data_IF_516046676349
#
_entry.id   IF_516046676349
#
_cell.length_a   1.000
_cell.length_b   1.000
_cell.length_c   1.000
_cell.angle_alpha   90.00
_cell.angle_beta   90.00
_cell.angle_gamma   90.00
#
_symmetry.space_group_name_H-M   'P 1'
#
loop_
_entity.id
_entity.type
_entity.pdbx_description
1 polymer ?
#
# COMPACT_ATOMS: atom_id res chain seq x y z
N UNK A 1 19.01 -22.69 -11.86
CA UNK A 1 17.94 -21.73 -11.72
C UNK A 1 17.05 -21.73 -12.09
N UNK A 2 15.93 -22.55 -11.62
CA UNK A 2 14.66 -22.82 -12.31
C UNK A 2 13.67 -21.19 -12.94
N UNK A 3 13.55 -21.79 -14.08
CA UNK A 3 13.10 -20.34 -14.94
C UNK A 3 12.17 -19.46 -14.25
N UNK A 4 11.14 -20.41 -12.94
CA UNK A 4 10.05 -19.79 -12.25
C UNK A 4 10.58 -18.65 -11.27
N UNK A 5 11.94 -19.14 -10.99
CA UNK A 5 13.22 -18.22 -10.01
C UNK A 5 13.27 -17.09 -10.48
N UNK A 6 13.49 -17.34 -11.94
CA UNK A 6 13.86 -15.78 -12.69
C UNK A 6 12.88 -14.86 -12.97
N UNK A 7 11.85 -15.72 -12.96
CA UNK A 7 10.30 -14.84 -13.03
C UNK A 7 10.31 -13.81 -12.30
N UNK A 8 10.47 -14.82 -10.89
CA UNK A 8 9.90 -13.63 -10.00
C UNK A 8 11.13 -13.24 -9.28
N UNK A 9 12.02 -12.95 -9.54
CA UNK A 9 13.07 -12.16 -9.15
C UNK A 9 13.27 -11.26 -10.15
N UNK A 10 12.92 -11.03 -11.08
CA UNK A 10 12.64 -10.34 -12.31
C UNK A 10 11.05 -9.01 -12.29
N UNK A 11 10.54 -9.78 -11.44
CA UNK A 11 9.02 -8.96 -11.35
C UNK A 11 9.73 -8.55 -10.26
N UNK A 12 9.98 -8.97 -9.05
CA UNK A 12 10.42 -7.60 -7.63
C UNK A 12 11.07 -6.66 -8.07
N UNK A 13 12.54 -6.92 -8.86
CA UNK A 13 13.38 -6.17 -9.44
C UNK A 13 13.06 -4.64 -9.98
N UNK A 14 11.55 -4.92 -11.01
CA UNK A 14 10.97 -3.92 -12.04
C UNK A 14 10.61 -3.28 -10.68
N UNK A 15 9.64 -4.15 -9.99
CA UNK A 15 8.55 -3.51 -8.94
C UNK A 15 9.62 -2.39 -7.91
N UNK A 16 10.94 -2.62 -7.51
CA UNK A 16 11.57 -1.94 -6.86
C UNK A 16 12.49 -0.81 -7.63
N UNK A 17 12.94 -1.11 -8.67
CA UNK A 17 13.53 0.03 -9.73
C UNK A 17 12.25 1.17 -10.40
N UNK A 18 11.37 0.25 -10.61
CA UNK A 18 10.49 1.36 -11.14
C UNK A 18 9.91 2.30 -10.03
N UNK A 19 9.15 1.83 -8.73
CA UNK A 19 9.14 2.46 -7.76
C UNK A 19 9.81 3.51 -7.23
N UNK A 20 10.79 2.99 -7.01
CA UNK A 20 12.10 4.44 -6.40
C UNK A 20 12.75 4.99 -8.22
N UNK A 21 12.60 5.27 -9.12
CA UNK A 21 12.77 5.80 -10.21
C UNK A 21 12.17 6.43 -10.05
N UNK A 22 10.33 6.12 -10.16
CA UNK A 22 9.93 7.36 -10.28
C UNK A 22 9.56 8.36 -9.39
N UNK A 23 9.68 7.71 -8.39
CA UNK A 23 9.60 9.39 -6.89
C UNK A 23 11.25 10.25 -7.23
N UNK A 24 12.06 9.56 -8.10
CA UNK A 24 13.13 10.73 -8.32
C UNK A 24 13.41 10.96 -9.48
N UNK A 25 12.46 10.51 -10.38
CA UNK A 25 12.07 11.13 -11.43
C UNK A 25 11.35 12.43 -11.55
N UNK A 26 10.17 12.36 -11.10
CA UNK A 26 9.08 12.89 -10.66
C UNK A 26 9.83 14.64 -9.28
N UNK A 27 10.96 13.94 -8.79
CA UNK A 27 11.70 15.27 -8.29
C UNK A 27 12.68 15.72 -8.86
N UNK A 28 13.12 15.20 -9.72
CA UNK A 28 14.32 15.75 -10.48
C UNK A 28 13.31 16.75 -12.00
N UNK A 29 12.04 16.52 -12.39
CA UNK A 29 11.45 16.96 -12.51
C UNK A 29 11.14 18.46 -11.85
N UNK A 30 10.67 18.34 -10.92
CA UNK A 30 10.16 19.83 -10.20
C UNK A 30 11.36 20.34 -9.64
N UNK A 31 12.23 20.07 -8.95
CA UNK A 31 13.23 20.29 -7.98
C UNK A 31 14.66 20.73 -9.08
N UNK A 32 14.96 20.47 -9.98
CA UNK A 32 16.23 20.20 -10.58
C UNK A 32 15.71 20.65 -12.22
N UNK A 33 14.92 20.29 -12.52
CA UNK A 33 14.28 20.81 -14.14
C UNK A 33 12.88 22.42 -14.41
N UNK A 34 12.53 21.82 -13.00
CA UNK A 34 11.97 23.63 -12.83
C UNK A 34 10.34 23.23 -13.08
N UNK A 35 10.02 22.06 -13.71
CA UNK A 35 8.57 21.60 -14.25
C UNK A 35 8.10 21.10 -12.51
N UNK A 36 7.23 22.60 -11.73
CA UNK A 36 6.85 22.54 -10.44
C UNK A 36 5.40 21.79 -10.82
N UNK A 37 5.23 21.55 -12.08
CA UNK A 37 2.97 21.42 -12.07
C UNK A 37 2.98 19.71 -11.76
N UNK A 38 2.78 19.48 -10.44
CA UNK A 38 2.91 18.26 -9.91
C UNK A 38 1.66 17.87 -9.85
N UNK A 39 0.28 18.50 -9.90
CA UNK A 39 -0.89 17.72 -10.32
C UNK A 39 -0.93 17.44 -11.59
N UNK A 40 -0.72 18.29 -12.17
CA UNK A 40 -0.66 18.05 -13.81
C UNK A 40 0.02 16.81 -14.30
N UNK A 41 0.78 16.53 -13.94
CA UNK A 41 2.26 15.40 -13.21
C UNK A 41 1.40 14.43 -13.83
N UNK A 42 0.80 14.51 -12.38
CA UNK A 42 -0.02 13.48 -11.78
C UNK A 42 -1.21 13.40 -12.35
N UNK A 43 -1.56 14.27 -13.15
CA UNK A 43 -3.23 14.01 -14.46
C UNK A 43 -2.59 13.18 -15.63
N UNK A 44 -1.28 12.97 -16.05
CA UNK A 44 -0.64 12.62 -17.29
C UNK A 44 -0.55 10.98 -16.62
N UNK A 45 0.09 10.87 -15.57
CA UNK A 45 0.30 9.53 -14.99
C UNK A 45 -0.66 8.37 -14.75
N UNK A 46 -1.80 9.35 -14.39
CA UNK A 46 -3.27 8.81 -14.50
C UNK A 46 -3.94 7.99 -15.60
N UNK A 47 -3.58 9.53 -16.72
CA UNK A 47 -4.21 8.98 -17.92
C UNK A 47 -3.49 7.80 -18.63
N UNK A 48 -2.19 7.61 -18.73
CA UNK A 48 -1.23 6.27 -19.52
C UNK A 48 -1.49 5.19 -18.37
N UNK A 49 -1.86 5.61 -17.20
CA UNK A 49 -2.10 4.07 -16.25
C UNK A 49 -3.65 3.77 -16.81
N UNK A 50 -4.44 5.00 -16.68
CA UNK A 50 -5.85 4.16 -17.50
C UNK A 50 -5.71 2.99 -18.93
N UNK A 51 -4.99 4.27 -19.63
CA UNK A 51 -4.95 3.37 -21.01
C UNK A 51 -3.93 2.06 -20.74
N UNK A 52 -3.00 1.88 -20.26
CA UNK A 52 -2.37 0.78 -19.91
C UNK A 52 -3.41 -0.20 -19.32
N UNK A 53 -3.98 0.15 -18.06
CA UNK A 53 -5.04 -0.71 -17.82
C UNK A 53 -6.09 -1.36 -18.54
N UNK A 54 -6.80 -0.57 -19.52
CA UNK A 54 -7.71 -0.62 -20.71
C UNK A 54 -6.88 -1.89 -21.51
N UNK A 55 -5.88 -1.67 -21.66
CA UNK A 55 -5.57 -2.34 -22.81
C UNK A 55 -4.99 -3.86 -21.91
N UNK A 56 -4.77 -3.79 -21.04
CA UNK A 56 -4.32 -4.76 -19.67
C UNK A 56 -5.96 -5.66 -19.67
N UNK A 57 -7.14 -5.11 -19.78
CA UNK A 57 -8.16 -5.63 -19.22
C UNK A 57 -8.68 -6.38 -20.87
N UNK A 58 -8.29 -5.71 -21.96
CA UNK A 58 -8.27 -6.45 -23.38
C UNK A 58 -7.78 -7.43 -23.65
N UNK A 59 -6.69 -7.68 -22.94
CA UNK A 59 -5.61 -8.83 -23.01
C UNK A 59 -5.88 -10.17 -21.91
N UNK A 60 -7.65 -9.42 -20.93
CA UNK A 60 -8.16 -10.56 -20.11
C UNK A 60 -7.20 -11.00 -18.75
N UNK A 61 -6.12 -9.70 -18.60
CA UNK A 61 -5.31 -9.83 -17.32
C UNK A 61 -6.00 -9.94 -16.09
N UNK A 62 -7.84 -8.82 -16.34
CA UNK A 62 -8.75 -9.03 -15.00
C UNK A 62 -9.96 -8.90 -15.37
N UNK A 63 -10.85 -9.08 -15.24
CA UNK A 63 -12.07 -9.33 -15.13
C UNK A 63 -12.88 -7.66 -14.54
N UNK A 64 -13.52 -6.97 -15.64
CA UNK A 64 -14.19 -5.79 -14.99
C UNK A 64 -15.40 -6.20 -14.01
N UNK A 65 -15.42 -5.80 -12.94
CA UNK A 65 -16.58 -6.08 -12.16
C UNK A 65 -17.26 -4.66 -11.98
N UNK A 66 -18.97 -4.30 -12.37
CA UNK A 66 -19.19 -3.04 -12.06
C UNK A 66 -19.30 -2.06 -10.65
N UNK A 67 -19.26 -1.09 -10.21
CA UNK A 67 -19.50 -0.71 -9.59
C UNK A 67 -20.36 0.32 -9.25
N UNK A 68 -21.68 0.90 -8.11
CA UNK A 68 -22.67 2.15 -8.23
C UNK A 68 -21.82 3.31 -8.46
N UNK A 69 -22.02 3.82 -9.77
CA UNK A 69 -21.70 5.20 -10.31
C UNK A 69 -20.97 6.08 -8.80
N UNK A 70 -21.88 6.34 -7.68
CA UNK A 70 -22.25 7.60 -7.59
C UNK A 70 -20.93 7.30 -6.35
N UNK A 71 -20.60 5.85 -6.01
CA UNK A 71 -19.42 5.54 -4.71
C UNK A 71 -18.34 5.69 -5.93
N UNK A 72 -18.35 5.47 -7.18
CA UNK A 72 -17.52 5.21 -8.08
C UNK A 72 -16.61 7.11 -8.42
N UNK A 73 -17.36 7.97 -8.29
CA UNK A 73 -17.23 9.16 -8.56
C UNK A 73 -16.46 10.13 -6.97
N UNK A 74 -17.45 9.60 -5.86
CA UNK A 74 -17.04 10.21 -4.88
C UNK A 74 -15.89 9.43 -4.48
N UNK A 75 -15.41 8.30 -4.78
CA UNK A 75 -14.05 7.88 -4.12
C UNK A 75 -12.96 8.04 -5.38
N UNK A 76 -13.22 7.95 -6.65
CA UNK A 76 -11.96 8.38 -7.55
C UNK A 76 -11.58 10.14 -7.30
N UNK A 77 -12.58 10.63 -6.34
CA UNK A 77 -12.70 12.07 -6.72
C UNK A 77 -11.28 12.33 -5.27
N UNK A 78 -11.66 11.76 -4.25
CA UNK A 78 -11.01 11.41 -3.17
C UNK A 78 -9.48 11.01 -3.34
N UNK A 79 -9.59 9.99 -3.99
CA UNK A 79 -8.43 8.83 -4.17
C UNK A 79 -7.62 9.99 -5.20
N UNK A 80 -8.20 10.53 -6.23
CA UNK A 80 -7.21 11.32 -7.06
C UNK A 80 -6.61 12.45 -6.20
N UNK A 81 -6.92 13.45 -5.21
CA UNK A 81 -6.53 14.36 -4.45
C UNK A 81 -5.76 13.43 -3.52
N UNK A 82 -5.78 13.02 -3.02
CA UNK A 82 -5.24 12.13 -2.52
C UNK A 82 -3.77 12.01 -2.80
N UNK A 83 -3.69 11.03 -3.78
CA UNK A 83 -2.50 11.19 -4.86
C UNK A 83 -1.96 12.59 -5.00
N UNK A 84 -2.58 13.66 -5.84
CA UNK A 84 -1.98 14.85 -6.18
C UNK A 84 -1.43 15.31 -4.84
N UNK A 85 -1.91 15.42 -3.21
CA UNK A 85 -1.57 16.04 -2.65
C UNK A 85 -0.60 15.52 -1.86
N UNK A 86 -0.40 14.16 -2.02
CA UNK A 86 1.05 13.60 -1.84
C UNK A 86 2.33 13.40 -3.15
N UNK A 87 1.78 13.78 -4.26
CA UNK A 87 2.85 14.31 -5.28
C UNK A 87 3.30 15.71 -5.08
N UNK A 88 2.40 16.77 -4.71
CA UNK A 88 2.50 18.32 -4.23
C UNK A 88 3.93 18.37 -3.26
N UNK A 89 3.66 17.04 -2.14
CA UNK A 89 4.51 17.20 -0.94
C UNK A 89 5.82 16.92 -1.32
N UNK A 90 6.06 15.76 -1.95
CA UNK A 90 7.17 15.57 -2.72
C UNK A 90 7.70 16.39 -3.75
N UNK A 91 7.17 17.75 -4.48
CA UNK A 91 7.37 18.83 -4.84
C UNK A 91 8.19 19.98 -4.10
N UNK A 92 7.46 20.13 -2.67
CA UNK A 92 7.33 21.28 -2.67
C UNK A 92 8.24 20.83 -1.41
N UNK A 93 8.15 19.56 -0.28
CA UNK A 93 9.49 19.62 0.34
C UNK A 93 10.55 18.81 -0.34
N UNK A 94 11.69 17.97 0.91
CA UNK A 94 12.68 17.05 0.61
C UNK A 94 12.25 15.50 0.36
N UNK A 95 13.24 14.87 -0.28
CA UNK A 95 12.72 13.12 -0.37
C UNK A 95 12.64 12.75 0.90
N UNK A 96 13.45 13.40 1.92
CA UNK A 96 13.14 12.52 2.88
C UNK A 96 11.98 13.08 4.23
N UNK A 97 11.73 14.16 3.80
CA UNK A 97 10.23 14.13 4.29
C UNK A 97 9.05 14.12 3.89
N UNK A 98 9.20 13.60 2.20
CA UNK A 98 7.69 13.22 1.34
C UNK A 98 7.86 11.29 2.48
N UNK A 99 9.28 11.02 2.47
CA UNK A 99 8.67 9.75 3.13
C UNK A 99 8.41 9.71 4.20
N UNK A 100 8.90 10.58 5.23
CA UNK A 100 8.28 10.58 6.23
C UNK A 100 6.69 11.00 6.56
N UNK A 101 6.05 11.68 5.71
CA UNK A 101 5.21 11.57 5.22
C UNK A 101 4.39 10.59 5.32
N UNK A 102 4.88 9.78 4.50
CA UNK A 102 4.32 8.51 3.61
C UNK A 102 4.43 7.59 4.90
N UNK A 103 5.32 7.56 5.76
CA UNK A 103 5.18 6.46 6.76
C UNK A 103 4.22 6.65 7.71
N UNK A 104 3.83 8.72 8.24
CA UNK A 104 2.83 9.07 8.95
C UNK A 104 1.60 8.53 8.64
N UNK A 105 1.46 8.22 6.99
CA UNK A 105 0.22 7.51 7.08
C UNK A 105 -0.17 6.86 7.78
N UNK A 106 0.56 5.29 8.08
CA UNK A 106 0.46 3.60 8.76
C UNK A 106 -0.25 3.98 10.16
N UNK A 107 0.35 4.68 11.48
CA UNK A 107 -0.76 5.19 12.14
C UNK A 107 -1.32 5.88 12.11
N UNK A 108 -1.55 6.87 11.32
CA UNK A 108 -2.95 7.47 11.36
C UNK A 108 -3.96 6.93 10.66
N UNK A 109 -4.16 5.96 9.77
CA UNK A 109 -5.06 5.08 9.12
C UNK A 109 -5.28 4.11 10.28
N UNK A 110 -4.36 3.05 11.22
CA UNK A 110 -4.56 2.93 12.25
C UNK A 110 -5.44 3.28 13.58
N UNK A 111 -5.15 4.67 14.02
CA UNK A 111 -5.57 5.55 14.74
C UNK A 111 -7.02 5.97 14.33
N UNK A 112 -7.48 6.40 12.82
CA UNK A 112 -8.84 6.63 12.56
C UNK A 112 -9.51 5.27 12.21
N UNK A 113 -8.90 4.19 11.97
CA UNK A 113 -9.80 2.93 12.10
C UNK A 113 -9.88 2.61 13.38
N UNK A 114 -9.62 2.52 14.44
CA UNK A 114 -9.75 2.89 16.10
C UNK A 114 -10.49 3.88 16.39
N UNK A 115 -11.09 4.68 15.99
CA UNK A 115 -12.08 5.76 16.49
C UNK A 115 -12.91 5.70 16.01
N UNK A 116 -13.18 5.61 14.35
CA UNK A 116 -14.01 5.68 13.68
C UNK A 116 -14.79 4.27 13.17
N UNK A 117 -14.03 2.75 13.04
CA UNK A 117 -14.42 1.83 12.90
C UNK A 117 -14.30 0.65 14.40
N UNK A 118 -13.72 1.44 15.20
CA UNK A 118 -13.58 0.60 17.09
C UNK A 118 -12.76 -1.01 16.28
N UNK A 119 -12.05 -0.60 15.83
CA UNK A 119 -11.31 -1.90 15.89
C UNK A 119 -9.97 -1.79 16.77
N UNK A 120 -9.88 -2.87 17.47
CA UNK A 120 -8.48 -3.23 18.68
C UNK A 120 -7.36 -3.61 18.00
N UNK A 121 -6.22 -3.28 17.91
CA UNK A 121 -4.75 -3.35 17.40
C UNK A 121 -4.18 -4.22 18.50
N UNK A 122 -3.26 -5.20 18.26
CA UNK A 122 -2.40 -5.38 19.57
C UNK A 122 -1.39 -4.40 20.18
N UNK A 123 -0.89 -4.70 21.58
CA UNK A 123 0.00 -4.53 21.97
C UNK A 123 1.29 -4.19 21.26
N UNK A 124 1.68 -5.05 20.53
CA UNK A 124 3.02 -5.34 20.42
C UNK A 124 2.84 -4.16 18.59
N UNK A 125 1.65 -4.08 17.72
CA UNK A 125 1.32 -3.39 17.25
C UNK A 125 0.93 -1.83 17.20
N UNK A 126 0.62 -1.66 18.62
CA UNK A 126 0.45 0.02 19.26
C UNK A 126 2.15 0.70 19.32
N UNK A 127 3.07 -0.11 20.37
CA UNK A 127 4.07 -0.06 20.39
C UNK A 127 5.29 0.29 19.16
N UNK A 128 5.16 -0.52 18.47
CA UNK A 128 5.40 -0.46 17.14
C UNK A 128 5.44 0.64 16.27
N UNK A 129 4.15 1.36 16.51
CA UNK A 129 3.77 2.36 15.71
C UNK A 129 3.92 3.82 16.79
N UNK A 130 3.96 3.60 17.72
CA UNK A 130 4.90 4.37 19.01
C UNK A 130 6.00 4.67 17.90
N UNK A 131 6.94 3.81 18.50
CA UNK A 131 8.53 3.97 17.80
C UNK A 131 8.32 4.42 16.42
N UNK A 132 7.62 3.82 15.57
CA UNK A 132 7.83 4.32 13.96
C UNK A 132 7.64 6.26 14.17
N UNK A 133 6.08 6.50 14.89
CA UNK A 133 5.81 8.17 15.17
C UNK A 133 7.37 8.84 15.56
N UNK A 134 7.61 8.12 17.05
CA UNK A 134 8.80 9.15 17.78
C UNK A 134 9.80 9.43 16.29
N UNK A 135 10.22 8.28 15.42
CA UNK A 135 11.21 8.34 14.72
C UNK A 135 10.88 9.35 13.24
N UNK A 136 9.81 9.32 13.26
CA UNK A 136 9.20 10.33 12.21
C UNK A 136 9.66 11.77 12.79
N UNK A 137 8.64 12.21 14.13
CA UNK A 137 9.15 13.03 14.72
C UNK A 137 10.25 13.84 14.43
N UNK A 138 11.48 12.73 15.03
CA UNK A 138 12.76 13.34 15.07
C UNK A 138 13.14 13.62 13.79
N UNK A 139 13.00 12.75 12.89
CA UNK A 139 13.67 12.99 11.39
C UNK A 139 12.78 14.04 10.88
N UNK A 140 11.64 14.60 10.93
CA UNK A 140 10.57 15.54 10.52
C UNK A 140 11.41 16.86 11.20
N UNK A 141 11.46 17.20 12.33
CA UNK A 141 11.95 18.09 13.51
C UNK A 141 13.53 18.88 12.67
N UNK A 142 14.60 17.63 12.01
CA UNK A 142 15.27 17.97 11.48
C UNK A 142 15.89 18.06 10.83
N UNK A 143 14.92 17.67 10.18
CA UNK A 143 15.04 18.18 8.23
C UNK A 143 14.90 19.90 7.86
N UNK A 144 16.28 19.89 7.77
CA UNK A 144 16.51 21.43 7.15
C UNK A 144 15.33 22.33 5.93
N UNK A 145 15.10 21.18 5.00
CA UNK A 145 14.70 21.83 3.70
C UNK A 145 13.02 22.04 4.50
N UNK A 146 12.50 21.82 5.22
CA UNK A 146 11.27 22.15 5.64
C UNK A 146 10.17 23.55 5.18
N UNK A 147 9.57 23.67 4.76
CA UNK A 147 8.80 24.82 4.70
C UNK A 147 7.23 25.15 4.77
N UNK A 148 6.41 25.64 5.53
CA UNK A 148 5.29 25.77 5.90
C UNK A 148 4.09 25.44 4.82
N UNK A 149 4.41 25.80 3.47
CA UNK A 149 3.30 25.34 2.30
C UNK A 149 3.27 23.79 2.32
N UNK A 150 4.29 23.21 2.02
CA UNK A 150 4.95 21.50 1.90
C UNK A 150 4.48 21.07 3.10
N UNK A 151 4.33 21.63 4.62
CA UNK A 151 3.84 20.90 5.26
C UNK A 151 2.33 20.82 5.62
N UNK A 152 2.02 22.05 5.16
CA UNK A 152 0.55 22.06 5.05
C UNK A 152 0.11 20.86 3.87
N UNK A 153 0.27 21.45 2.69
CA UNK A 153 0.22 20.48 1.85
C UNK A 153 0.45 18.46 2.33
N UNK A 154 1.56 18.37 3.17
CA UNK A 154 1.33 16.87 3.48
C UNK A 154 0.79 16.86 4.50
N UNK A 155 -0.15 17.20 5.78
CA UNK A 155 -0.75 17.09 6.44
C UNK A 155 -2.44 16.62 5.87
N UNK A 156 -2.16 17.74 5.03
CA UNK A 156 -2.99 17.78 3.88
C UNK A 156 -3.53 16.15 3.02
N UNK A 157 -2.39 16.09 2.90
CA UNK A 157 -1.91 14.10 1.93
C UNK A 157 -1.85 13.26 3.16
N UNK A 158 -1.49 13.27 4.00
CA UNK A 158 -1.34 12.32 5.41
C UNK A 158 -2.93 12.05 5.26
N UNK A 159 -4.32 13.09 5.85
CA UNK A 159 -5.68 13.21 6.12
C UNK A 159 -6.11 12.45 5.15
N UNK A 160 -6.01 12.76 3.74
CA UNK A 160 -7.01 12.15 2.78
C UNK A 160 -6.46 10.79 1.78
N UNK A 161 -5.16 10.39 2.20
CA UNK A 161 -4.56 9.26 1.73
C UNK A 161 -5.23 8.20 3.06
N UNK A 162 -5.22 9.01 4.63
CA UNK A 162 -5.62 7.86 5.68
C UNK A 162 -7.40 7.55 4.96
N UNK A 163 -8.02 8.46 4.80
CA UNK A 163 -9.49 8.28 3.91
C UNK A 163 -9.49 7.58 3.45
N UNK A 164 -8.90 8.02 2.00
CA UNK A 164 -9.03 7.31 0.62
C UNK A 164 -8.50 5.51 1.23
N UNK A 165 -7.93 5.16 1.96
CA UNK A 165 -7.29 3.80 2.38
C UNK A 165 -8.16 3.10 3.15
N UNK A 166 -8.73 3.93 4.16
CA UNK A 166 -9.54 3.44 4.39
C UNK A 166 -10.81 2.52 3.46
N UNK A 167 -11.23 4.04 2.82
CA UNK A 167 -12.22 3.76 1.52
C UNK A 167 -11.76 2.42 0.64
N UNK A 168 -10.69 2.43 0.67
CA UNK A 168 -10.19 1.51 -0.47
C UNK A 168 -10.41 0.07 0.30
N UNK A 169 -10.14 -0.16 1.42
CA UNK A 169 -10.42 -1.38 2.21
C UNK A 169 -11.86 -1.75 2.23
N UNK A 170 -12.22 -0.94 2.58
CA UNK A 170 -13.97 -1.12 2.71
C UNK A 170 -14.65 -1.25 1.11
N UNK A 171 -14.51 -0.53 0.30
CA UNK A 171 -14.99 -0.83 -1.10
C UNK A 171 -14.25 -2.29 -1.40
N UNK A 172 -13.26 -2.53 -1.76
CA UNK A 172 -13.07 -3.95 -1.65
C UNK A 172 -13.32 -5.06 -1.28
N UNK A 173 -13.85 -4.57 -0.01
CA UNK A 173 -14.23 -6.06 1.19
C UNK A 173 -15.84 -5.73 0.68
N UNK A 174 -16.68 -4.60 0.71
CA UNK A 174 -17.78 -4.64 0.10
C UNK A 174 -18.21 -5.06 -1.20
N UNK A 175 -17.46 -4.84 -1.73
CA UNK A 175 -18.04 -5.12 -3.49
C UNK A 175 -17.11 -6.22 -4.15
N UNK A 176 -16.40 -6.72 -2.99
CA UNK A 176 -15.73 -8.02 -3.67
C UNK A 176 -15.04 -7.63 -4.40
N UNK A 177 -13.89 -6.77 -4.36
CA UNK A 177 -13.08 -6.22 -5.87
C UNK A 177 -11.54 -6.02 -5.79
N UNK A 178 -10.81 -6.47 -6.62
CA UNK A 178 -9.76 -6.77 -6.23
C UNK A 178 -9.18 -5.23 -6.42
N UNK A 179 -7.67 -4.90 -5.91
CA UNK A 179 -7.24 -3.61 -5.98
C UNK A 179 -6.90 -3.22 -7.58
N UNK A 180 -6.59 -3.96 -8.46
CA UNK A 180 -6.14 -3.67 -9.63
C UNK A 180 -8.02 -3.49 -10.63
N UNK A 181 -8.83 -3.81 -10.03
CA UNK A 181 -10.19 -3.76 -10.35
C UNK A 181 -10.60 -2.53 -9.93
N UNK A 182 -10.56 -2.27 -8.60
CA UNK A 182 -10.88 -0.65 -8.15
C UNK A 182 -9.99 0.04 -9.05
N UNK A 183 -8.60 0.44 -9.19
CA UNK A 183 -7.76 0.79 -9.92
C UNK A 183 -8.49 1.29 -11.26
N UNK A 184 -8.82 0.05 -12.04
CA UNK A 184 -9.12 0.76 -13.26
C UNK A 184 -10.23 1.43 -13.46
N UNK A 185 -11.23 1.21 -12.46
CA UNK A 185 -13.00 1.66 -12.36
C UNK A 185 -12.43 3.41 -11.74
N UNK A 186 -11.29 3.47 -11.43
CA UNK A 186 -11.35 5.07 -10.22
C UNK A 186 -10.56 5.71 -11.25
N UNK A 187 -9.25 5.33 -12.00
CA UNK A 187 -8.75 6.00 -12.90
C UNK A 187 -8.80 6.63 -13.82
N UNK A 188 -9.89 6.56 -14.35
CA UNK A 188 -10.42 7.57 -15.22
C UNK A 188 -11.39 8.89 -14.72
N UNK A 189 -12.04 8.52 -13.73
CA UNK A 189 -12.45 9.73 -12.40
C UNK A 189 -10.91 10.55 -11.95
N UNK A 190 -9.75 9.80 -11.30
CA UNK A 190 -9.14 10.31 -10.91
C UNK A 190 -8.17 11.57 -11.90
N UNK A 191 -8.02 11.15 -13.60
CA UNK A 191 -7.50 11.29 -13.98
C UNK A 191 -8.21 12.72 -14.88
N UNK A 192 -9.50 12.73 -15.01
CA UNK A 192 -10.72 13.75 -15.19
C UNK A 192 -10.61 14.63 -14.72
N UNK A 193 -10.86 14.56 -12.97
CA UNK A 193 -10.24 15.58 -11.76
C UNK A 193 -9.07 16.12 -12.14
N UNK A 194 -8.07 15.82 -11.48
CA UNK A 194 -6.66 16.21 -11.58
C UNK A 194 -6.58 16.80 -13.01
N UNK A 195 -6.73 16.47 -14.51
CA UNK A 195 -6.65 17.21 -15.82
C UNK A 195 -7.42 18.66 -15.54
N UNK A 196 -8.90 18.76 -15.09
CA UNK A 196 -9.95 19.43 -14.59
C UNK A 196 -9.36 20.54 -14.15
N UNK A 197 -8.46 20.33 -13.01
CA UNK A 197 -8.27 21.12 -11.74
C UNK A 197 -6.92 21.12 -11.67
N UNK A 198 -6.12 20.62 -12.26
CA UNK A 198 -4.24 20.44 -11.81
C UNK A 198 -3.46 21.98 -12.67
N UNK A 199 -3.90 22.37 -14.03
CA UNK A 199 -3.53 23.56 -14.30
C UNK A 199 -3.90 24.65 -13.50
N UNK A 200 -4.91 24.90 -12.73
CA UNK A 200 -5.57 25.83 -12.43
C UNK A 200 -4.75 25.69 -10.35
N UNK A 201 -5.07 24.73 -10.02
CA UNK A 201 -3.97 24.65 -8.84
C UNK A 201 -2.39 24.81 -8.72
N UNK A 202 -1.78 24.07 -9.95
CA UNK A 202 -0.57 24.33 -9.89
C UNK A 202 -0.10 25.66 -10.16
N UNK A 203 -1.08 26.72 -11.24
CA UNK A 203 -0.58 27.80 -11.33
C UNK A 203 -0.90 28.53 -10.23
N UNK A 204 -1.94 28.44 -8.92
CA UNK A 204 -1.94 29.29 -7.81
C UNK A 204 -0.99 28.67 -6.70
N UNK A 205 -0.20 27.53 -7.12
CA UNK A 205 0.83 27.21 -5.72
C UNK A 205 2.34 27.74 -6.60
N UNK A 206 2.41 28.28 -7.89
CA UNK A 206 4.12 27.67 -8.22
C UNK A 206 4.05 29.84 -8.95
N UNK A 207 2.89 30.20 -9.45
CA UNK A 207 2.94 31.51 -10.15
C UNK A 207 2.53 31.87 -11.84
N UNK A 208 3.42 30.31 -12.37
CA UNK A 208 3.42 30.07 -13.73
C UNK A 208 2.06 29.21 -14.30
N UNK A 209 1.56 29.42 -15.09
CA UNK A 209 0.37 28.51 -16.26
C UNK A 209 1.66 27.31 -16.81
N UNK A 210 0.90 25.98 -16.45
CA UNK A 210 1.62 25.03 -17.31
C UNK A 210 1.61 25.00 -18.72
N UNK A 211 0.67 25.86 -19.29
CA UNK A 211 0.53 26.24 -20.76
C UNK A 211 1.77 26.80 -21.46
N UNK A 212 2.08 27.85 -20.31
CA UNK A 212 3.08 28.76 -20.63
C UNK A 212 4.72 28.33 -20.43
N UNK A 213 4.61 27.30 -20.08
CA UNK A 213 6.14 26.76 -19.57
C UNK A 213 7.05 26.18 -20.72
N UNK A 214 8.37 26.54 -20.53
CA UNK A 214 9.43 26.20 -21.83
C UNK A 214 10.02 24.96 -21.87
N UNK A 215 9.03 24.10 -22.22
CA UNK A 215 8.89 22.56 -23.09
C UNK A 215 10.67 22.40 -23.37
N UNK A 216 11.53 22.44 -23.03
CA UNK A 216 12.85 22.17 -23.47
C UNK A 216 12.93 20.34 -23.86
N UNK A 217 13.72 20.09 -24.74
CA UNK A 217 13.84 18.64 -25.26
C UNK A 217 14.15 17.78 -23.96
N UNK A 218 15.06 18.15 -22.50
CA UNK A 218 15.51 17.54 -21.62
C UNK A 218 14.23 17.06 -20.78
N UNK A 219 13.16 18.14 -20.36
CA UNK A 219 12.13 18.45 -19.21
C UNK A 219 11.28 17.31 -20.39
N UNK A 220 10.83 17.37 -21.66
CA UNK A 220 9.57 16.87 -22.28
C UNK A 220 10.57 15.23 -22.29
N UNK A 221 11.69 15.37 -22.11
CA UNK A 221 11.79 13.45 -22.40
C UNK A 221 11.76 13.26 -21.05
N UNK A 222 12.45 13.71 -19.61
CA UNK A 222 11.85 13.76 -18.70
C UNK A 222 10.32 13.37 -18.26
N UNK A 223 9.22 14.14 -18.75
CA UNK A 223 8.14 13.57 -18.67
C UNK A 223 7.79 12.54 -19.23
N UNK A 224 8.30 12.21 -20.96
CA UNK A 224 7.77 11.19 -21.08
C UNK A 224 7.93 9.84 -20.46
N UNK A 225 9.78 9.99 -19.73
CA UNK A 225 10.34 8.71 -19.23
C UNK A 225 9.46 8.58 -17.76
N UNK A 226 8.81 9.88 -17.51
CA UNK A 226 8.15 9.61 -15.43
C UNK A 226 6.66 8.74 -16.10
N UNK A 227 5.89 9.37 -17.51
CA UNK A 227 4.91 8.49 -17.76
C UNK A 227 5.29 6.53 -18.19
N UNK A 228 6.28 6.49 -18.97
CA UNK A 228 6.70 5.19 -19.24
C UNK A 228 6.89 4.43 -17.81
N UNK A 229 7.96 5.33 -16.58
CA UNK A 229 8.06 4.65 -15.45
C UNK A 229 7.13 4.31 -14.72
N UNK A 230 5.82 4.84 -14.97
CA UNK A 230 4.30 5.20 -14.70
C UNK A 230 3.87 3.70 -14.59
N UNK A 231 3.75 3.71 -15.87
CA UNK A 231 3.07 2.16 -16.32
C UNK A 231 4.21 1.50 -16.37
N UNK A 232 4.94 1.18 -16.40
CA UNK A 232 6.09 0.36 -15.59
C UNK A 232 5.83 -0.13 -14.10
N UNK A 233 5.52 0.63 -13.36
CA UNK A 233 5.13 0.68 -11.94
C UNK A 233 3.47 -0.14 -12.08
N UNK A 234 2.68 0.24 -12.73
CA UNK A 234 1.61 -0.57 -12.73
C UNK A 234 1.83 -2.31 -12.88
N UNK A 235 2.55 -2.08 -14.14
CA UNK A 235 2.68 -3.43 -14.84
C UNK A 235 3.68 -4.31 -13.84
N UNK A 236 4.67 -4.10 -13.37
CA UNK A 236 5.17 -4.84 -12.22
C UNK A 236 4.38 -5.06 -10.75
N UNK A 237 3.31 -4.14 -10.59
CA UNK A 237 2.41 -4.55 -9.69
C UNK A 237 1.43 -5.99 -9.48
N UNK A 238 1.42 -5.75 -11.21
CA UNK A 238 0.45 -6.89 -11.36
C UNK A 238 1.36 -7.87 -11.67
N UNK A 239 2.51 -8.39 -12.06
CA UNK A 239 3.41 -9.33 -11.69
C UNK A 239 3.82 -10.06 -10.57
N UNK A 240 4.28 -8.75 -9.15
CA UNK A 240 3.94 -9.16 -8.04
C UNK A 240 2.65 -9.77 -7.09
N UNK A 241 2.06 -9.30 -7.49
CA UNK A 241 0.33 -9.83 -7.49
C UNK A 241 0.09 -11.07 -6.90
N UNK A 242 0.67 -11.70 -7.96
CA UNK A 242 -0.03 -12.95 -8.13
C UNK A 242 1.11 -13.76 -7.97
N UNK A 243 2.32 -13.44 -7.45
CA UNK A 243 4.10 -14.52 -7.39
C UNK A 243 3.82 -14.16 -5.87
N UNK A 244 4.01 -13.43 -5.21
CA UNK A 244 4.72 -13.12 -3.55
C UNK A 244 3.24 -13.80 -2.71
N UNK A 245 3.97 -13.58 -1.62
CA UNK A 245 3.29 -13.61 -0.09
C UNK A 245 3.38 -12.55 0.40
N UNK A 246 2.68 -12.00 0.98
CA UNK A 246 2.32 -10.81 2.62
C UNK A 246 3.24 -10.25 2.87
N UNK A 247 4.65 -11.63 2.96
CA UNK A 247 5.66 -11.53 3.93
C UNK A 247 6.81 -10.22 2.84
N UNK A 248 6.71 -11.35 1.32
CA UNK A 248 7.95 -10.46 0.35
C UNK A 248 7.10 -9.30 -0.33
N UNK A 249 6.02 -9.11 -0.01
CA UNK A 249 5.54 -7.43 -0.59
C UNK A 249 5.91 -6.75 0.74
N UNK A 250 6.06 -6.78 1.76
CA UNK A 250 6.42 -6.14 3.00
C UNK A 250 7.35 -6.06 2.95
N UNK A 251 8.14 -6.86 2.69
CA UNK A 251 9.83 -6.77 2.86
C UNK A 251 10.04 -5.68 1.39
N UNK A 252 9.44 -5.56 0.33
CA UNK A 252 9.83 -5.18 -0.94
C UNK A 252 9.44 -3.28 -0.57
N UNK A 253 8.31 -2.81 0.05
CA UNK A 253 7.95 -1.90 0.13
C UNK A 253 8.83 -1.72 1.11
N UNK A 254 9.66 -1.76 2.38
CA UNK A 254 10.74 -1.33 3.13
C UNK A 254 11.98 -0.81 2.10
N UNK A 255 11.62 -1.76 1.81
CA UNK A 255 13.46 -1.55 0.42
C UNK A 255 13.39 -0.45 -0.44
N UNK A 256 12.30 -0.54 -0.81
CA UNK A 256 11.70 1.06 -1.85
C UNK A 256 11.79 2.08 -1.21
N UNK A 257 11.14 2.50 0.30
CA UNK A 257 11.61 3.17 1.28
C UNK A 257 13.12 3.41 1.34
N UNK A 258 13.76 2.48 1.33
CA UNK A 258 15.34 3.24 2.01
C UNK A 258 16.07 3.27 0.56
N UNK A 259 15.68 2.79 -0.18
CA UNK A 259 16.53 3.14 -1.56
C UNK A 259 15.88 4.13 -2.00
N UNK A 260 14.97 5.01 -2.18
CA UNK A 260 14.64 6.38 -2.26
C UNK A 260 14.89 7.40 -1.29
N UNK A 261 15.22 7.21 0.08
CA UNK A 261 15.76 7.71 0.81
C UNK A 261 17.03 7.66 0.69
N UNK A 262 18.09 6.73 0.59
CA UNK A 262 19.27 6.95 -0.07
C UNK A 262 19.80 7.41 -1.40
N UNK A 263 19.19 6.67 -2.62
CA UNK A 263 19.34 7.50 -3.65
C UNK A 263 18.76 9.55 -3.83
N UNK A 264 17.51 9.87 -3.09
CA UNK A 264 17.48 10.68 -2.80
C UNK A 264 18.18 12.16 -1.97
N UNK A 265 18.92 11.53 -0.83
CA UNK A 265 19.95 12.47 -0.37
C UNK A 265 21.09 12.22 -1.37
N UNK A 266 21.65 11.52 -2.29
CA UNK A 266 22.86 11.36 -2.99
C UNK A 266 22.40 12.10 -3.93
N UNK A 267 21.37 12.16 -4.86
CA UNK A 267 20.98 12.34 -6.13
C UNK A 267 20.70 14.18 -6.12
N UNK A 268 20.44 14.21 -4.66
CA UNK A 268 19.23 15.82 -4.62
C UNK A 268 20.77 16.74 -3.66
N UNK A 269 21.87 16.03 -3.07
CA UNK A 269 22.19 16.31 -2.04
C UNK A 269 21.62 17.14 -1.28
N UNK A 270 20.76 16.50 -0.70
CA UNK A 270 20.07 17.66 0.59
C UNK A 270 20.68 17.16 1.50
N UNK A 271 21.15 18.15 2.82
CA UNK A 271 21.84 18.38 3.55
C UNK A 271 20.91 17.61 4.70
N UNK A 272 21.62 16.38 4.81
CA UNK A 272 21.54 15.29 6.17
C UNK A 272 21.95 15.16 7.67
N UNK A 273 21.79 15.94 9.04
CA UNK A 273 21.99 16.03 10.36
C UNK A 273 22.22 14.44 10.40
N UNK A 274 23.09 14.14 11.36
CA UNK A 274 23.04 13.00 11.95
C UNK A 274 21.88 12.62 12.79
N UNK A 275 21.36 13.38 13.42
CA UNK A 275 19.90 13.60 13.68
C UNK A 275 18.77 13.09 13.06
N UNK A 276 18.93 13.70 11.74
CA UNK A 276 17.77 13.55 11.05
C UNK A 276 17.74 11.73 10.23
N UNK A 277 19.19 11.35 9.71
CA UNK A 277 19.77 10.27 9.90
C UNK A 277 18.79 8.82 11.13
N UNK A 278 19.66 9.39 12.13
CA UNK A 278 18.81 8.83 13.35
C UNK A 278 17.29 8.89 13.58
N UNK A 279 16.84 10.00 13.45
CA UNK A 279 15.36 9.74 13.22
C UNK A 279 14.88 8.46 12.05
N UNK A 280 15.27 8.53 11.05
CA UNK A 280 15.09 7.44 9.67
C UNK A 280 15.20 6.49 10.47
N UNK A 281 16.38 6.45 10.99
CA UNK A 281 16.44 4.87 11.09
C UNK A 281 15.98 4.50 12.25
N UNK A 282 15.02 5.14 13.14
CA UNK A 282 14.04 4.81 14.18
C UNK A 282 12.77 4.57 13.39
N UNK A 283 12.61 5.61 12.80
CA UNK A 283 11.30 5.54 12.25
C UNK A 283 11.47 3.76 10.86
N UNK A 284 12.45 3.27 10.33
CA UNK A 284 12.46 2.46 9.69
C UNK A 284 12.15 1.34 10.61
N UNK A 285 13.07 1.32 11.74
CA UNK A 285 12.95 -0.08 12.88
C UNK A 285 11.13 0.02 13.23
N UNK A 286 10.61 1.09 13.45
CA UNK A 286 9.33 1.07 13.85
C UNK A 286 8.40 -0.01 13.03
N UNK A 287 8.70 0.85 11.69
CA UNK A 287 8.07 0.44 10.26
C UNK A 287 7.88 -1.25 10.45
N UNK A 288 9.38 -1.88 10.36
CA UNK A 288 9.61 -3.47 10.31
C UNK A 288 8.98 -4.08 11.12
N UNK A 289 9.23 -3.31 12.75
CA UNK A 289 8.59 -4.00 13.78
C UNK A 289 7.29 -4.09 13.64
N UNK A 290 6.76 -2.90 13.16
CA UNK A 290 4.91 -3.07 13.22
C UNK A 290 4.69 -4.13 11.71
N UNK A 291 5.19 -4.15 10.78
CA UNK A 291 5.14 -5.01 9.23
C UNK A 291 5.05 -6.34 10.34
N UNK A 292 5.66 -6.85 10.66
CA UNK A 292 6.07 -7.58 11.64
C UNK A 292 4.74 -8.74 12.55
N UNK A 293 4.52 -7.19 13.60
CA UNK A 293 3.09 -7.19 14.39
C UNK A 293 2.35 -7.14 13.62
N UNK A 294 1.56 -6.70 12.44
CA UNK A 294 0.63 -7.12 11.72
C UNK A 294 0.69 -8.18 11.35
N UNK A 295 1.51 -9.01 10.20
CA UNK A 295 1.66 -10.17 9.97
C UNK A 295 0.94 -11.10 10.96
N UNK A 296 2.01 -11.60 12.01
CA UNK A 296 1.42 -12.44 13.06
C UNK A 296 -0.29 -12.14 13.54
N UNK A 297 -0.92 -10.66 13.48
CA UNK A 297 -1.98 -10.48 14.00
C UNK A 297 -3.15 -11.06 13.05
N UNK A 298 -2.40 -11.20 11.81
CA UNK A 298 -3.66 -11.47 10.64
C UNK A 298 -3.72 -13.02 10.41
N UNK A 299 -2.42 -14.12 11.29
CA UNK A 299 -2.75 -14.99 10.98
C UNK A 299 -3.59 -15.63 12.15
N UNK A 300 -4.38 -16.69 11.11
CA UNK A 300 -5.56 -17.44 12.06
C UNK A 300 -4.64 -17.99 13.66
N UNK A 301 -4.97 -17.48 14.82
CA UNK A 301 -5.02 -17.96 16.02
C UNK A 301 -5.17 -19.87 15.98
N UNK A 302 -3.91 -20.78 15.98
CA UNK A 302 -4.62 -21.75 16.63
C UNK A 302 -5.94 -21.86 17.46
N UNK A 303 -6.75 -22.87 17.12
CA UNK A 303 -7.78 -23.06 18.29
C UNK A 303 -7.00 -23.81 19.21
N UNK A 304 -7.51 -23.43 20.47
CA UNK A 304 -6.80 -23.95 21.43
C UNK A 304 -7.59 -24.94 21.98
N UNK A 305 -7.57 -26.07 21.57
CA UNK A 305 -8.22 -26.94 22.20
C UNK A 305 -8.70 -26.82 23.76
N UNK A 306 -9.83 -26.55 23.86
CA UNK A 306 -10.26 -26.53 25.76
C UNK A 306 -10.07 -27.98 26.06
N UNK A 307 -9.07 -27.98 26.72
CA UNK A 307 -9.00 -29.37 27.36
C UNK A 307 -9.70 -29.21 28.77
N UNK A 308 -11.22 -29.59 28.55
CA UNK A 308 -12.23 -30.03 29.01
C UNK A 308 -11.26 -30.81 30.14
N UNK A 309 -11.17 -30.18 31.47
CA UNK A 309 -11.26 -31.78 32.90
C UNK A 309 -11.99 -32.31 32.53
N UNK A 310 -11.47 -33.92 32.14
CA UNK A 310 -11.58 -35.19 32.14
C UNK A 310 -11.93 -35.79 33.81
N UNK A 311 -13.50 -35.57 34.19
CA UNK A 311 -13.65 -36.33 35.49
C UNK A 311 -13.37 -37.25 35.45
N UNK A 312 -12.69 -37.54 35.94
CA UNK A 312 -12.49 -38.89 36.38
C UNK A 312 -14.12 -39.52 37.03
N UNK A 313 -14.40 -40.62 36.97
CA UNK A 313 -15.19 -41.36 38.51
C UNK A 313 -14.53 -42.01 38.84
N UNK A 314 -14.77 -41.37 40.25
CA UNK A 314 -14.29 -42.83 41.12
C UNK A 314 -15.25 -43.69 41.03
N UNK A 315 -14.41 -45.04 41.70
CA UNK A 315 -14.70 -46.36 41.81
C UNK A 315 -16.00 -46.67 42.20
N UNK A 316 -16.32 -48.29 41.79
CA UNK A 316 -17.10 -49.02 42.66
C UNK A 316 -17.95 -50.23 41.76
N UNK A 317 -16.78 -51.58 42.14
CA UNK A 317 -18.10 -53.03 42.32
C UNK A 317 -17.48 -53.66 40.58
N UNK A 318 -16.52 -54.61 40.97
CA UNK A 318 -16.30 -56.01 40.84
C UNK A 318 -17.44 -56.32 40.13
N UNK A 319 -17.37 -57.29 38.97
CA UNK A 319 -17.49 -58.67 39.10
C UNK A 319 -17.46 -59.29 37.46
N UNK A 320 -15.59 -60.02 37.54
CA UNK A 320 -15.76 -60.73 36.50
C UNK A 320 -15.30 -62.14 37.02
N UNK A 321 -15.93 -62.96 36.25
CA UNK A 321 -16.41 -64.38 36.35
C UNK A 321 -18.22 -65.11 35.74
N UNK A 322 -18.01 -65.95 34.67
CA UNK A 322 -19.07 -67.23 34.40
C UNK A 322 -19.07 -66.93 33.05
N UNK A 323 -17.79 -67.52 31.71
CA UNK A 323 -18.46 -68.86 31.76
C UNK A 323 -19.21 -69.59 30.91
N UNK A 324 -18.80 -69.29 29.55
CA UNK A 324 -19.21 -70.48 28.61
C UNK A 324 -20.24 -71.44 28.54
N UNK A 325 -21.04 -71.07 27.55
CA UNK A 325 -22.12 -72.48 26.87
C UNK A 325 -23.43 -71.79 26.57
N UNK A 326 -23.64 -72.75 25.38
CA UNK A 326 -25.18 -73.07 25.12
C UNK A 326 -25.52 -72.24 23.99
N UNK A 327 -25.70 -73.09 22.87
CA UNK A 327 -26.69 -73.56 22.05
C UNK A 327 -27.62 -72.25 20.98
N UNK A 328 -27.52 -72.51 19.45
CA UNK A 328 -28.87 -72.54 18.76
C UNK A 328 -29.99 -71.37 18.83
N UNK A 329 -30.40 -71.04 17.95
CA UNK A 329 -30.98 -71.14 16.79
C UNK A 329 -31.33 -70.04 16.08
N UNK A 330 -31.37 -70.73 14.62
CA UNK A 330 -32.80 -69.81 13.23
C UNK A 330 -33.28 -68.86 13.76
N UNK A 331 -32.98 -67.81 12.34
CA UNK A 331 -33.99 -68.00 11.38
C UNK A 331 -33.96 -66.52 10.19
N UNK A 332 -33.39 -67.14 8.47
CA UNK A 332 -34.30 -65.96 7.75
C UNK A 332 -34.03 -65.01 7.98
N UNK A 333 -33.38 -64.40 6.45
CA UNK A 333 -34.48 -63.28 5.35
C UNK A 333 -33.73 -61.89 5.14
N UNK A 334 -33.20 -62.32 4.09
CA UNK A 334 -33.83 -61.55 2.66
C UNK A 334 -32.77 -60.38 2.21
N UNK A 335 -32.09 -60.17 1.57
CA UNK A 335 -32.19 -59.33 0.70
C UNK A 335 -31.97 -57.96 0.20
N UNK A 336 -30.94 -57.65 0.05
CA UNK A 336 -30.38 -56.73 -1.54
C UNK A 336 -30.66 -55.13 -1.31
N UNK A 337 -29.86 -54.47 -2.17
CA UNK A 337 -29.85 -53.67 -2.97
C UNK A 337 -30.31 -52.14 -2.25
N UNK A 338 -29.29 -51.19 -2.30
CA UNK A 338 -28.93 -49.89 -3.32
C UNK A 338 -28.15 -49.30 -2.76
#
# INVERSE_FOLDING_TARGET
MNRGNLGTVGALSLSVVSSVSIVLCNKQLMSGLGFNFATTLTSWHLLVTFIFLHCARWFEFFEHKSMEPRMLVGFGILNGISIALLNLSLGFNSVGFYQMTKLAIIPCTVFLETVFLQKVFSRPVQLSLLCLLAGVGIATVTDLELNFLGTCLSLLAILTTCIAQIMTNTIQKRAKLSSTQLLYQTTPVMAATLLMIGPFLDRALTGAPVFGFDYTRLVTTFIVLSCAISISVNFSTFLVIGKTSPVTYQVLGHLKTCLVLFLGFMLFKTPATWRNIGGILVAMAGMIAYSYASIQESQPKPKRDELLPTRTPENGLSYENMANGGSANNMNGLDAKS
#
